data_IF_421625297126
#
_entry.id   IF_421625297126
#
_cell.length_a   1.000
_cell.length_b   1.000
_cell.length_c   1.000
_cell.angle_alpha   90.00
_cell.angle_beta   90.00
_cell.angle_gamma   90.00
#
_symmetry.space_group_name_H-M   'P 1'
#
loop_
_entity.id
_entity.type
_entity.pdbx_description
1 polymer ?
#
# COMPACT_ATOMS: atom_id res chain seq x y z
N UNK A 1 12.66 -3.42 -6.08
CA UNK A 1 12.98 -2.36 -5.91
C UNK A 1 13.30 -1.47 -7.28
N UNK A 2 13.62 -2.20 -8.00
CA UNK A 2 14.11 -1.68 -9.66
C UNK A 2 12.59 -0.53 -10.36
N UNK A 3 12.02 -1.29 -9.76
CA UNK A 3 10.33 -0.87 -10.34
C UNK A 3 9.86 0.43 -9.39
N UNK A 4 10.53 1.02 -8.89
CA UNK A 4 9.92 2.10 -7.46
C UNK A 4 11.47 3.53 -7.82
N UNK A 5 10.94 4.52 -7.35
CA UNK A 5 11.67 5.43 -6.97
C UNK A 5 11.25 6.05 -5.83
N UNK A 6 12.72 6.52 -4.93
CA UNK A 6 12.69 7.36 -3.39
C UNK A 6 12.25 8.13 -3.66
N UNK A 7 11.04 8.73 -3.24
CA UNK A 7 10.40 9.99 -3.25
C UNK A 7 10.87 10.96 -2.28
N UNK A 8 11.36 10.62 -1.19
CA UNK A 8 11.80 11.76 -0.27
C UNK A 8 12.60 10.40 1.28
N UNK A 9 13.58 10.73 2.00
CA UNK A 9 14.41 10.26 2.71
C UNK A 9 13.94 8.92 3.03
N UNK A 10 14.47 7.76 2.73
CA UNK A 10 13.79 6.75 3.34
C UNK A 10 13.64 6.39 4.71
N UNK A 11 12.90 6.73 5.30
CA UNK A 11 12.59 6.95 7.52
C UNK A 11 13.37 5.50 7.91
N UNK A 12 12.88 4.18 6.85
CA UNK A 12 13.40 2.88 7.30
C UNK A 12 15.20 2.04 7.13
N UNK A 13 15.74 2.90 6.26
CA UNK A 13 16.89 2.99 5.41
C UNK A 13 18.41 3.08 6.74
N UNK A 14 18.04 3.34 7.86
CA UNK A 14 19.47 3.50 8.99
C UNK A 14 18.50 2.50 10.24
N UNK A 15 17.26 1.61 9.92
CA UNK A 15 16.99 1.32 11.49
C UNK A 15 17.39 -0.22 11.07
N UNK A 16 17.86 -0.85 12.77
CA UNK A 16 18.15 -2.30 12.34
C UNK A 16 16.48 -3.36 11.79
N UNK A 17 17.14 -4.57 11.11
CA UNK A 17 16.17 -5.23 10.21
C UNK A 17 15.05 -5.25 11.47
N UNK A 18 15.56 -5.98 12.56
CA UNK A 18 14.95 -6.62 14.09
C UNK A 18 13.81 -5.14 14.48
N UNK A 19 14.06 -4.39 14.63
CA UNK A 19 13.03 -2.96 14.86
C UNK A 19 12.68 -2.64 14.00
N UNK A 20 12.03 -2.85 12.86
CA UNK A 20 11.46 -2.11 11.37
C UNK A 20 10.48 -3.35 11.14
N UNK A 21 10.21 -4.93 11.98
CA UNK A 21 8.96 -5.69 11.71
C UNK A 21 7.77 -4.74 11.60
N UNK A 22 6.80 -5.08 10.37
CA UNK A 22 5.37 -4.32 11.07
C UNK A 22 4.49 -5.13 12.16
N UNK A 23 5.39 -6.23 12.33
CA UNK A 23 4.06 -7.18 13.67
C UNK A 23 5.12 -6.36 14.92
N UNK A 24 6.15 -5.18 15.14
CA UNK A 24 6.83 -5.06 16.37
C UNK A 24 6.03 -3.30 16.64
N UNK A 25 5.35 -4.18 17.87
CA UNK A 25 4.19 -3.05 18.79
C UNK A 25 4.65 -1.34 18.60
N UNK A 26 5.67 -1.46 18.62
CA UNK A 26 6.78 -0.14 19.09
C UNK A 26 6.38 0.41 17.34
N UNK A 27 6.54 0.26 16.43
CA UNK A 27 6.99 0.49 15.36
C UNK A 27 5.34 0.83 14.69
N UNK A 28 3.82 0.52 15.63
CA UNK A 28 2.83 1.02 15.19
C UNK A 28 2.59 2.59 14.74
N UNK A 29 3.07 3.77 15.52
CA UNK A 29 2.84 4.79 15.61
C UNK A 29 3.36 5.74 14.67
N UNK A 30 4.59 4.89 14.45
CA UNK A 30 5.94 5.11 13.18
C UNK A 30 5.05 5.09 12.16
N UNK A 31 4.57 3.71 11.87
CA UNK A 31 3.73 3.28 10.76
C UNK A 31 2.42 4.41 10.38
N UNK A 32 1.90 5.00 11.28
CA UNK A 32 0.65 5.42 11.45
C UNK A 32 1.41 6.80 10.84
N UNK A 33 2.34 7.57 11.24
CA UNK A 33 2.62 8.60 11.20
C UNK A 33 3.05 8.85 9.28
N UNK A 34 4.22 7.56 8.98
CA UNK A 34 4.60 7.86 7.72
C UNK A 34 3.26 7.50 6.57
N UNK A 35 1.67 6.75 7.05
CA UNK A 35 0.68 6.51 6.16
C UNK A 35 0.53 7.52 5.64
N UNK A 36 0.79 8.91 6.68
CA UNK A 36 0.19 9.85 5.66
C UNK A 36 0.96 11.13 4.91
N UNK A 37 2.26 10.36 4.41
CA UNK A 37 2.91 10.89 3.45
C UNK A 37 2.13 9.99 2.23
N UNK A 38 2.88 10.65 0.64
CA UNK A 38 2.58 10.27 -0.65
C UNK A 38 3.50 9.23 -0.76
N UNK A 39 3.32 8.37 -1.43
CA UNK A 39 3.99 6.80 -2.00
C UNK A 39 3.51 5.66 -1.26
N UNK A 40 4.09 4.57 -1.45
CA UNK A 40 3.94 2.76 -0.89
C UNK A 40 5.44 2.51 0.30
N UNK A 41 4.89 2.05 1.13
CA UNK A 41 5.46 1.14 2.08
C UNK A 41 5.90 0.28 1.35
N UNK A 42 7.46 -0.16 1.33
CA UNK A 42 7.54 -1.50 0.80
C UNK A 42 7.94 -2.61 2.19
N UNK A 43 7.78 -3.93 1.89
CA UNK A 43 7.90 -4.75 2.95
C UNK A 43 8.36 -5.97 2.36
N UNK A 44 9.03 -6.54 3.05
CA UNK A 44 9.47 -8.04 2.48
C UNK A 44 8.70 -8.78 3.38
N UNK A 45 8.48 -10.40 2.61
CA UNK A 45 7.81 -11.26 2.97
C UNK A 45 7.64 -12.04 4.10
N UNK A 46 9.16 -11.39 4.70
CA UNK A 46 9.35 -11.63 6.67
C UNK A 46 8.59 -10.51 7.58
N UNK A 47 8.18 -9.74 7.13
CA UNK A 47 7.52 -8.47 7.27
C UNK A 47 8.28 -7.11 7.91
N UNK A 48 9.63 -7.14 7.07
CA UNK A 48 10.41 -6.48 7.68
C UNK A 48 10.04 -5.38 6.28
N UNK A 49 10.00 -3.71 7.14
CA UNK A 49 9.75 -2.68 6.38
C UNK A 49 10.92 -2.04 5.78
N UNK A 50 11.30 -2.34 4.50
CA UNK A 50 12.34 -1.50 3.50
C UNK A 50 12.62 -0.23 3.60
N UNK A 51 11.23 0.16 3.26
CA UNK A 51 10.83 1.89 2.70
C UNK A 51 9.90 2.07 2.98
N UNK A 52 9.39 3.71 3.11
CA UNK A 52 8.11 4.24 3.40
C UNK A 52 8.55 5.30 2.05
N UNK A 53 7.20 6.04 1.41
CA UNK A 53 7.27 7.53 0.66
C UNK A 53 7.67 7.09 -1.21
N UNK A 54 7.94 5.85 -1.32
CA UNK A 54 7.95 4.90 -2.73
C UNK A 54 6.86 5.38 -3.70
N UNK A 55 7.31 6.45 -5.14
CA UNK A 55 6.66 6.28 -5.97
C UNK A 55 7.17 4.78 -6.87
N UNK A 56 5.70 3.95 -7.43
CA UNK A 56 5.99 2.75 -7.64
C UNK A 56 5.67 2.89 -9.21
N UNK A 57 6.54 2.43 -10.22
CA UNK A 57 6.60 2.19 -11.25
C UNK A 57 4.79 1.67 -11.76
N UNK A 58 4.32 1.92 -12.75
CA UNK A 58 2.65 1.51 -13.08
C UNK A 58 2.40 0.90 -14.86
N UNK A 59 2.62 -0.54 -15.04
CA UNK A 59 2.73 -0.29 -16.38
C UNK A 59 1.21 -0.90 -16.59
N UNK A 60 0.12 -0.55 -15.93
CA UNK A 60 -1.29 -1.05 -16.07
C UNK A 60 -1.54 0.34 -17.35
N UNK A 61 -1.83 0.05 -18.70
CA UNK A 61 -2.83 0.71 -19.74
C UNK A 61 -4.12 1.06 -18.78
N UNK A 62 -4.96 1.97 -19.20
CA UNK A 62 -6.25 2.53 -18.75
C UNK A 62 -6.84 1.80 -18.82
N UNK A 63 -6.84 1.33 -19.93
CA UNK A 63 -7.83 0.10 -20.52
C UNK A 63 -8.26 -1.64 -19.37
N UNK A 64 -7.69 -1.87 -18.56
CA UNK A 64 -8.11 -2.89 -17.80
C UNK A 64 -8.22 -2.77 -16.65
N UNK A 65 -8.58 -1.48 -16.12
CA UNK A 65 -8.98 -1.21 -14.77
C UNK A 65 -10.42 -0.73 -14.21
N UNK A 66 -11.01 -1.46 -13.18
CA UNK A 66 -12.52 -1.27 -13.20
C UNK A 66 -12.55 0.34 -13.07
N UNK A 67 -13.86 1.27 -13.29
CA UNK A 67 -13.90 2.25 -13.00
C UNK A 67 -14.26 2.47 -11.88
N UNK A 68 -13.46 4.27 -11.48
CA UNK A 68 -13.80 4.33 -10.08
C UNK A 68 -12.03 4.01 -9.44
N UNK A 69 -11.40 3.27 -9.87
CA UNK A 69 -9.81 3.56 -9.16
C UNK A 69 -9.56 4.14 -9.06
N UNK A 70 -8.70 5.05 -8.05
CA UNK A 70 -8.10 6.52 -7.98
C UNK A 70 -6.83 6.16 -8.09
N UNK A 71 -5.88 7.25 -7.91
CA UNK A 71 -4.09 6.89 -8.11
C UNK A 71 -3.48 5.87 -7.62
N UNK A 72 -4.02 5.35 -6.18
CA UNK A 72 -3.11 4.56 -5.39
C UNK A 72 -3.78 3.13 -5.72
N UNK A 73 -5.07 2.91 -6.06
CA UNK A 73 -5.18 1.79 -6.65
C UNK A 73 -4.67 1.29 -8.33
N UNK A 74 -4.39 2.54 -8.98
CA UNK A 74 -3.81 2.22 -10.39
C UNK A 74 -2.01 1.43 -10.09
N UNK A 75 -1.59 2.13 -9.18
CA UNK A 75 0.02 2.03 -8.89
C UNK A 75 0.11 0.46 -7.96
N UNK A 76 -0.68 -0.05 -7.35
CA UNK A 76 -1.27 -1.25 -6.68
C UNK A 76 -1.43 -2.09 -7.69
N UNK A 77 -2.36 -2.07 -8.55
CA UNK A 77 -2.51 -2.92 -9.56
C UNK A 77 -1.30 -3.10 -10.34
N UNK A 78 -0.80 -1.97 -10.89
CA UNK A 78 -0.15 -1.77 -11.61
C UNK A 78 1.54 -2.18 -11.28
N UNK A 79 1.88 -2.34 -9.79
CA UNK A 79 2.95 -3.15 -9.84
C UNK A 79 3.01 -4.69 -9.19
N UNK A 80 1.53 -4.84 -9.13
CA UNK A 80 1.53 -6.71 -9.25
C UNK A 80 0.90 -7.16 -10.55
N UNK A 81 1.13 -6.20 -11.74
CA UNK A 81 1.20 -6.46 -12.66
C UNK A 81 2.55 -6.81 -13.53
N UNK A 82 3.06 -6.01 -12.97
CA UNK A 82 5.20 -6.32 -13.32
C UNK A 82 5.81 -6.91 -12.41
N UNK A 83 4.76 -7.45 -11.46
CA UNK A 83 6.03 -8.37 -10.42
C UNK A 83 5.03 -9.34 -9.67
N UNK A 84 5.30 -10.65 -8.76
CA UNK A 84 5.06 -11.18 -7.81
C UNK A 84 4.33 -11.30 -6.62
N UNK A 85 4.82 -9.62 -6.29
CA UNK A 85 4.56 -9.02 -5.27
C UNK A 85 2.41 -8.47 -4.64
N UNK A 86 2.17 -8.46 -3.27
CA UNK A 86 0.67 -8.23 -3.00
C UNK A 86 1.00 -7.08 -2.91
N UNK A 87 0.06 -6.16 -3.34
CA UNK A 87 -0.59 -4.99 -2.72
C UNK A 87 -1.76 -4.18 -2.07
N UNK A 88 -1.48 -3.84 -1.43
CA UNK A 88 -2.78 -3.38 -0.75
C UNK A 88 -2.95 -1.84 -0.88
N UNK A 89 -4.18 -1.35 -0.64
CA UNK A 89 -4.65 -0.03 -1.10
C UNK A 89 -6.14 0.38 0.06
N UNK A 90 -5.85 1.15 0.71
CA UNK A 90 -7.09 1.67 1.23
C UNK A 90 -7.83 2.91 0.32
N UNK A 91 -8.64 2.65 -0.45
CA UNK A 91 -10.05 3.80 -0.92
C UNK A 91 -10.67 4.73 -0.14
N UNK A 92 -9.50 6.35 -0.58
CA UNK A 92 -9.87 7.56 0.43
C UNK A 92 -11.81 7.76 -0.07
N UNK A 93 -12.05 7.62 -0.86
CA UNK A 93 -13.81 8.17 -1.21
C UNK A 93 -14.39 7.10 -0.05
N UNK A 94 -14.18 6.06 0.15
CA UNK A 94 -15.35 4.99 1.01
C UNK A 94 -14.52 3.87 2.00
N UNK A 95 -13.74 4.04 2.13
CA UNK A 95 -12.62 3.48 3.04
C UNK A 95 -12.52 1.68 2.93
N UNK A 96 -12.68 1.23 1.50
CA UNK A 96 -12.69 -0.27 1.47
C UNK A 96 -11.39 -0.39 1.20
N UNK A 97 -10.75 -1.55 1.86
CA UNK A 97 -9.24 -2.03 1.63
C UNK A 97 -9.68 -3.36 0.36
N UNK A 98 -8.55 -3.22 -0.71
CA UNK A 98 -8.48 -3.43 -1.61
C UNK A 98 -7.03 -4.99 -1.70
N UNK A 99 -7.27 -5.71 -2.16
CA UNK A 99 -6.13 -6.63 -1.93
C UNK A 99 -5.78 -6.71 -3.64
N UNK A 100 -4.48 -6.49 -4.39
CA UNK A 100 -3.90 -6.49 -5.65
C UNK A 100 -3.08 -7.82 -5.73
N UNK A 101 -3.18 -8.46 -6.70
CA UNK A 101 -2.70 -9.76 -7.23
C UNK A 101 -2.26 -9.54 -8.83
N UNK A 102 -1.09 -10.35 -9.82
CA UNK A 102 -1.16 -10.62 -10.57
C UNK A 102 -2.34 -9.42 -12.05
N UNK A 103 -2.06 -8.22 -11.43
CA UNK A 103 -2.64 -7.34 -12.38
C UNK A 103 -4.20 -7.22 -11.65
N UNK A 104 -4.51 -7.91 -11.00
CA UNK A 104 -6.25 -8.15 -10.68
C UNK A 104 -6.16 -7.99 -9.88
N UNK A 105 -7.58 -7.34 -8.71
CA UNK A 105 -8.33 -7.28 -8.07
C UNK A 105 -8.44 -8.46 -7.37
N UNK A 106 -7.77 -9.07 -6.40
CA UNK A 106 -7.95 -9.77 -5.68
C UNK A 106 -9.01 -10.00 -4.69
N UNK A 107 -8.69 -9.29 -3.53
CA UNK A 107 -10.35 -9.07 -2.87
C UNK A 107 -10.37 -7.26 -2.24
N UNK A 108 -11.93 -7.34 -1.78
CA UNK A 108 -12.25 -6.49 -1.51
C UNK A 108 -12.69 -6.51 -0.32
N UNK A 109 -12.31 -5.50 0.61
CA UNK A 109 -13.05 -5.50 2.43
C UNK A 109 -13.86 -3.98 2.56
N UNK A 110 -14.68 -4.12 2.56
CA UNK A 110 -15.89 -3.36 2.35
C UNK A 110 -15.84 -2.18 4.01
N UNK A 111 -15.70 -1.28 4.32
CA UNK A 111 -15.86 -0.56 5.69
C UNK A 111 -16.70 -0.83 6.10
N UNK A 112 -17.20 -1.50 7.24
CA UNK A 112 -17.81 -1.46 7.96
C UNK A 112 -18.71 -0.27 8.15
N UNK A 113 -19.73 0.15 7.92
CA UNK A 113 -20.79 1.04 8.29
C UNK A 113 -21.21 0.93 9.57
N UNK A 114 -20.85 2.28 10.25
CA UNK A 114 -21.56 2.25 11.61
C UNK A 114 -23.01 2.65 10.78
N UNK A 115 -24.01 1.36 11.50
CA UNK A 115 -25.24 1.69 11.50
C UNK A 115 -25.80 3.04 11.98
N UNK A 116 -26.31 3.76 11.14
CA UNK A 116 -26.63 4.99 12.36
C UNK A 116 -27.80 4.25 13.00
N UNK A 117 -27.66 4.72 14.30
CA UNK A 117 -28.49 4.45 15.50
C UNK A 117 -29.64 5.73 15.25
N UNK A 118 -31.05 5.31 14.74
CA UNK A 118 -32.14 6.00 14.68
C UNK A 118 -32.23 6.58 16.54
N UNK A 119 -32.04 7.53 16.76
CA UNK A 119 -31.99 8.14 18.26
C UNK A 119 -33.61 8.78 17.61
#
# INVERSE_FOLDING_TARGET
MELSSQMIINPFGGVPENDRNILNPELKETIREFATIDGAFVIRDDGVVLAAGRHLKSSAEDSDLPQGLGARHRAALGITALTDALSIAISESNGDVRVFSRGKVFMEIEKRRKSLSLD
#
